data_IF_904532619179
#
_entry.id   IF_904532619179
#
_cell.length_a   1.000
_cell.length_b   1.000
_cell.length_c   1.000
_cell.angle_alpha   90.00
_cell.angle_beta   90.00
_cell.angle_gamma   90.00
#
_symmetry.space_group_name_H-M   'P 1'
#
loop_
_entity.id
_entity.type
_entity.pdbx_description
1 polymer ?
#
# COMPACT_ATOMS: atom_id res chain seq x y z
N UNK A 1 -21.56 -5.34 -6.61
CA UNK A 1 -20.38 -6.63 -6.68
C UNK A 1 -20.19 -6.42 -5.41
N UNK A 2 -19.80 -7.71 -4.92
CA UNK A 2 -18.66 -7.32 -3.74
C UNK A 2 -17.32 -7.26 -4.24
N UNK A 3 -16.81 -6.26 -4.10
CA UNK A 3 -15.53 -6.51 -4.52
C UNK A 3 -14.21 -6.95 -3.65
N UNK A 4 -13.86 -8.17 -4.07
CA UNK A 4 -12.66 -8.57 -3.34
C UNK A 4 -11.39 -7.61 -3.24
N UNK A 5 -10.85 -7.41 -1.46
CA UNK A 5 -9.85 -6.79 -1.23
C UNK A 5 -9.47 -7.72 -0.14
N UNK A 6 -8.19 -7.21 -0.76
CA UNK A 6 -7.15 -8.13 0.56
C UNK A 6 -5.77 -6.97 0.99
N UNK A 7 -6.18 -6.60 2.02
CA UNK A 7 -4.66 -5.99 2.74
C UNK A 7 -3.85 -6.56 3.02
N UNK A 8 -2.68 -6.41 2.35
CA UNK A 8 -1.45 -7.05 2.90
C UNK A 8 -0.69 -6.64 3.91
N UNK A 9 0.05 -5.21 3.79
CA UNK A 9 1.05 -4.80 4.44
C UNK A 9 0.80 -3.18 4.53
N UNK A 10 1.04 -2.46 5.88
CA UNK A 10 0.71 -0.82 6.27
C UNK A 10 2.57 -0.96 6.52
N UNK A 11 2.97 0.29 6.15
CA UNK A 11 4.38 0.82 6.54
C UNK A 11 3.80 2.77 7.12
N UNK A 12 4.13 2.99 8.30
CA UNK A 12 4.59 4.22 8.74
C UNK A 12 6.01 4.52 8.09
N UNK A 13 6.05 6.04 8.10
CA UNK A 13 7.14 6.96 7.49
C UNK A 13 6.96 7.82 8.72
N UNK A 14 8.48 7.73 9.57
CA UNK A 14 9.17 9.08 10.22
C UNK A 14 10.00 9.61 9.58
N UNK A 15 10.78 10.53 10.40
CA UNK A 15 11.60 11.27 10.02
C UNK A 15 13.20 10.71 10.44
N UNK A 16 13.03 9.34 10.45
CA UNK A 16 14.23 8.55 11.14
C UNK A 16 14.09 7.00 10.59
N UNK A 17 13.17 6.46 10.31
CA UNK A 17 13.00 5.42 10.11
C UNK A 17 11.33 5.30 9.07
N UNK A 18 11.42 3.90 8.51
CA UNK A 18 10.57 2.96 7.69
C UNK A 18 10.12 1.73 8.35
N UNK A 19 8.76 2.21 8.72
CA UNK A 19 8.49 0.63 9.66
C UNK A 19 6.97 -0.13 8.79
N UNK A 20 7.10 -1.09 8.35
CA UNK A 20 6.30 -2.09 7.83
C UNK A 20 5.65 -2.93 8.98
N UNK A 21 3.78 -3.13 8.57
CA UNK A 21 3.68 -4.18 9.56
C UNK A 21 2.51 -4.71 8.51
N UNK A 22 2.43 -6.46 8.99
CA UNK A 22 1.85 -7.43 7.81
C UNK A 22 0.47 -7.09 8.23
N UNK A 23 -0.65 -7.49 7.68
CA UNK A 23 -2.02 -7.19 8.23
C UNK A 23 -2.85 -8.29 7.99
N UNK A 24 -3.16 -8.90 9.29
CA UNK A 24 -3.80 -10.14 9.36
C UNK A 24 -4.78 -10.19 8.06
N UNK A 25 -4.97 -10.90 7.54
CA UNK A 25 -6.15 -11.60 6.52
C UNK A 25 -6.84 -12.65 6.56
N UNK A 26 -7.65 -13.44 6.34
CA UNK A 26 -8.55 -14.56 6.07
C UNK A 26 -7.87 -15.38 5.28
N UNK A 27 -7.21 -14.48 4.07
CA UNK A 27 -6.45 -14.79 2.51
C UNK A 27 -5.26 -14.45 2.94
N UNK A 28 -4.79 -15.96 1.94
CA UNK A 28 -3.42 -15.73 1.60
C UNK A 28 -2.97 -14.64 1.08
N UNK A 29 -1.99 -13.60 0.17
CA UNK A 29 -2.24 -12.98 -0.74
C UNK A 29 -1.89 -13.41 -2.08
N UNK A 30 -0.75 -14.41 -1.67
CA UNK A 30 -0.54 -14.95 -3.05
C UNK A 30 -0.81 -16.19 -3.63
N UNK A 31 -2.07 -17.15 -3.08
CA UNK A 31 -3.24 -17.91 -3.57
C UNK A 31 -4.12 -16.92 -4.24
N UNK A 32 -4.70 -16.16 -3.44
CA UNK A 32 -5.56 -14.76 -4.10
C UNK A 32 -5.02 -13.83 -4.83
N UNK A 33 -3.88 -13.42 -5.37
CA UNK A 33 -3.51 -12.95 -6.44
C UNK A 33 -3.84 -13.24 -8.25
N UNK A 34 -3.85 -14.25 -7.98
CA UNK A 34 -3.91 -14.95 -9.44
C UNK A 34 -5.76 -14.74 -9.80
N UNK A 35 -6.75 -14.55 -8.78
CA UNK A 35 -7.92 -14.79 -9.08
C UNK A 35 -8.33 -13.13 -9.45
N UNK A 36 -7.64 -11.83 -8.50
CA UNK A 36 -7.70 -10.61 -8.46
C UNK A 36 -7.30 -10.08 -8.90
N UNK A 37 -5.51 -10.51 -9.43
CA UNK A 37 -4.98 -9.77 -10.56
C UNK A 37 -4.53 -8.59 -10.15
N UNK A 38 -4.94 -7.95 -9.21
CA UNK A 38 -4.48 -6.00 -9.12
C UNK A 38 -3.60 -5.95 -8.13
N UNK A 39 -2.60 -5.56 -8.30
CA UNK A 39 -1.72 -4.76 -6.98
C UNK A 39 -1.59 -3.87 -6.58
N UNK A 40 -2.14 -3.01 -5.38
CA UNK A 40 -2.01 -1.94 -5.21
C UNK A 40 -1.23 -0.96 -4.43
N UNK A 41 -0.66 0.34 -4.18
CA UNK A 41 -0.31 1.03 -3.52
C UNK A 41 -0.74 2.43 -2.82
N UNK A 42 -1.28 2.28 -1.63
CA UNK A 42 -1.78 3.28 -1.71
C UNK A 42 -0.94 4.26 -0.17
N UNK A 43 -0.76 5.56 -0.32
CA UNK A 43 -0.37 6.69 0.59
C UNK A 43 -1.00 7.60 1.33
N UNK A 44 -0.68 7.68 2.19
CA UNK A 44 -1.12 8.99 3.02
C UNK A 44 -0.12 10.91 2.69
N UNK A 45 -0.75 11.32 2.79
CA UNK A 45 -0.23 13.02 2.13
C UNK A 45 -0.45 13.34 3.41
N UNK A 46 0.17 14.31 4.18
CA UNK A 46 -0.12 15.22 5.30
C UNK A 46 -0.33 16.50 4.43
N UNK A 47 -0.45 17.47 5.35
CA UNK A 47 -0.81 18.97 4.96
C UNK A 47 0.54 19.68 4.94
N UNK A 48 1.98 18.80 4.90
CA UNK A 48 3.26 19.77 4.95
C UNK A 48 3.35 18.43 3.42
N UNK A 49 2.66 18.26 2.39
CA UNK A 49 2.70 17.50 1.16
C UNK A 49 4.12 16.10 2.06
N UNK A 50 4.55 16.26 2.94
CA UNK A 50 4.98 14.63 3.01
C UNK A 50 4.19 13.47 3.34
N UNK A 51 4.72 12.07 2.01
CA UNK A 51 4.19 10.81 2.79
C UNK A 51 4.58 10.42 3.71
N UNK A 52 3.37 10.25 5.10
CA UNK A 52 4.05 9.43 5.95
C UNK A 52 3.10 8.16 7.16
N UNK A 53 2.21 7.49 5.76
CA UNK A 53 1.96 6.31 6.00
C UNK A 53 2.07 5.66 4.21
N UNK A 54 2.14 4.19 3.95
CA UNK A 54 1.68 3.89 2.66
C UNK A 54 1.05 2.20 3.54
N UNK A 55 0.28 1.89 2.37
CA UNK A 55 0.03 0.22 2.15
C UNK A 55 -0.34 -0.04 1.15
N UNK A 56 -0.16 -1.50 1.16
CA UNK A 56 -0.02 -2.47 -0.30
C UNK A 56 -1.65 -3.50 -0.27
N UNK A 57 -2.43 -3.54 -1.09
CA UNK A 57 -3.58 -4.60 -1.15
C UNK A 57 -3.59 -5.37 -2.60
N UNK A 58 -4.09 -5.88 -2.56
CA UNK A 58 -4.75 -6.61 -3.62
C UNK A 58 -6.27 -6.70 -3.81
N UNK A 59 -6.56 -6.24 -5.03
CA UNK A 59 -8.09 -5.85 -4.99
C UNK A 59 -8.37 -6.37 -7.00
N UNK A 60 -9.63 -6.77 -6.57
CA UNK A 60 -10.34 -7.39 -8.20
C UNK A 60 -11.00 -6.24 -8.58
N UNK A 61 -10.75 -5.16 -8.32
CA UNK A 61 -10.91 -4.09 -8.75
C UNK A 61 -9.75 -3.11 -10.35
N UNK A 62 -10.17 -3.29 -10.98
CA UNK A 62 -9.09 -3.15 -12.72
C UNK A 62 -9.42 -1.69 -12.81
N UNK A 63 -10.18 -0.76 -12.57
CA UNK A 63 -9.78 0.73 -12.82
C UNK A 63 -8.94 0.86 -11.91
N UNK A 64 -7.51 1.72 -12.32
CA UNK A 64 -6.59 2.35 -11.20
C UNK A 64 -7.22 3.94 -10.94
N UNK A 65 -8.11 4.19 -11.88
CA UNK A 65 -8.53 5.12 -11.48
C UNK A 65 -10.05 5.68 -10.59
N UNK A 66 -10.46 4.41 -9.92
CA UNK A 66 -11.89 4.16 -9.64
C UNK A 66 -11.49 4.66 -7.91
N UNK A 67 -12.86 5.88 -7.59
CA UNK A 67 -13.15 6.38 -6.27
C UNK A 67 -13.02 5.21 -5.27
N UNK A 68 -13.43 3.96 -5.61
CA UNK A 68 -13.78 3.13 -5.02
C UNK A 68 -11.87 2.60 -4.08
N UNK A 69 -11.06 2.62 -4.59
CA UNK A 69 -9.97 2.16 -4.62
C UNK A 69 -9.14 3.20 -3.23
N UNK A 70 -9.62 4.52 -3.32
CA UNK A 70 -8.91 5.72 -2.45
C UNK A 70 -9.95 4.72 -0.81
N UNK A 71 -11.64 5.24 -1.35
CA UNK A 71 -12.11 4.32 -0.04
C UNK A 71 -11.80 3.39 0.28
N UNK A 72 -11.32 2.24 0.02
CA UNK A 72 -10.82 0.80 0.47
C UNK A 72 -9.59 1.52 0.91
N UNK A 73 -8.17 2.23 0.60
CA UNK A 73 -7.78 2.40 1.22
C UNK A 73 -7.87 3.31 2.47
N UNK A 74 -8.02 4.14 2.73
CA UNK A 74 -8.76 4.78 3.45
C UNK A 74 -9.12 3.92 4.61
N UNK A 75 -10.04 2.90 4.00
CA UNK A 75 -10.95 2.12 5.53
C UNK A 75 -9.43 1.71 5.51
N UNK A 76 -8.33 0.93 5.37
CA UNK A 76 -7.49 0.28 5.13
C UNK A 76 -6.50 0.65 6.91
N UNK A 77 -5.73 1.97 6.18
CA UNK A 77 -5.37 2.79 7.40
C UNK A 77 -6.29 3.03 8.22
N UNK A 78 -7.47 3.94 8.27
CA UNK A 78 -8.77 3.88 9.26
C UNK A 78 -8.64 2.59 10.34
N UNK A 79 -8.66 1.54 10.00
CA UNK A 79 -8.78 0.25 11.14
C UNK A 79 -7.57 -0.21 11.62
N UNK A 80 -6.66 -0.08 10.90
CA UNK A 80 -5.23 -0.27 11.60
C UNK A 80 -4.84 0.57 12.51
N UNK A 81 -4.07 -0.03 13.40
CA UNK A 81 -3.59 0.26 14.56
C UNK A 81 -1.88 1.08 14.56
N UNK A 82 -1.60 0.58 13.77
CA UNK A 82 -0.19 1.16 13.31
C UNK A 82 -0.23 2.36 12.53
N UNK A 83 -1.61 2.29 11.72
CA UNK A 83 -1.34 3.94 10.57
C UNK A 83 -2.91 4.75 11.15
N UNK A 84 -4.02 4.45 11.88
CA UNK A 84 -4.55 5.36 12.46
C UNK A 84 -3.85 6.64 12.88
N UNK A 85 -3.00 6.87 13.18
CA UNK A 85 -3.24 8.42 14.01
C UNK A 85 -2.27 9.46 12.39
N UNK A 86 -1.77 8.31 11.38
CA UNK A 86 -1.40 9.20 10.44
C UNK A 86 -2.83 8.97 9.12
N UNK A 87 -3.66 8.00 9.16
CA UNK A 87 -4.98 8.50 8.94
C UNK A 87 -5.40 10.28 9.16
N UNK A 88 -5.40 10.09 10.50
CA UNK A 88 -6.03 11.16 10.81
C UNK A 88 -5.57 12.82 10.47
N UNK A 89 -4.31 12.37 10.16
CA UNK A 89 -3.20 13.31 9.43
C UNK A 89 -3.53 13.37 8.05
N UNK A 90 -4.23 12.75 7.54
CA UNK A 90 -4.37 12.30 5.88
C UNK A 90 -4.86 14.03 5.10
N UNK A 91 -4.24 14.71 4.37
CA UNK A 91 -4.92 15.89 3.81
C UNK A 91 -4.80 15.00 2.29
N UNK A 92 -4.12 14.17 1.68
CA UNK A 92 -4.83 13.27 0.04
C UNK A 92 -4.71 12.09 1.00
N UNK A 93 -5.09 11.33 -0.41
CA UNK A 93 -4.50 9.69 -0.58
C UNK A 93 -4.64 9.65 -2.01
N UNK A 94 -3.06 8.68 -1.86
CA UNK A 94 -2.87 8.74 -3.59
C UNK A 94 -2.84 6.98 -3.21
N UNK A 95 -3.43 6.21 -4.45
CA UNK A 95 -3.64 5.01 -4.74
C UNK A 95 -3.14 4.95 -6.36
N UNK A 96 -1.97 3.80 -6.38
CA UNK A 96 -1.51 3.81 -7.72
C UNK A 96 -1.48 1.84 -7.85
N UNK A 97 -1.65 1.69 -9.21
CA UNK A 97 -1.25 -0.04 -9.49
C UNK A 97 0.34 -0.37 -9.78
N UNK A 98 0.50 -1.53 -8.69
CA UNK A 98 1.92 -1.34 -8.79
C UNK A 98 2.16 -2.67 -10.05
N UNK A 99 2.83 -2.93 -11.05
CA UNK A 99 3.07 -4.10 -11.74
C UNK A 99 4.16 -4.95 -10.67
N UNK A 100 3.60 -5.46 -10.51
CA UNK A 100 4.80 -6.90 -9.38
C UNK A 100 5.04 -8.02 -11.47
N UNK A 101 6.59 -7.31 -11.40
CA UNK A 101 7.52 -8.50 -12.44
C UNK A 101 7.69 -9.65 -12.02
N UNK A 102 7.38 -10.36 -12.87
CA UNK A 102 7.38 -11.94 -12.30
C UNK A 102 8.81 -12.66 -13.49
N UNK A 103 9.35 -11.43 -14.34
CA UNK A 103 9.73 -12.37 -15.20
C UNK A 103 11.49 -13.26 -14.95
N UNK A 104 11.82 -13.14 -13.70
CA UNK A 104 12.56 -14.35 -12.59
C UNK A 104 11.98 -14.43 -11.38
N UNK A 105 10.88 -14.64 -11.22
CA UNK A 105 10.95 -14.81 -9.76
C UNK A 105 9.05 -15.09 -9.53
N UNK A 106 8.93 -16.01 -8.47
CA UNK A 106 7.64 -16.71 -8.20
C UNK A 106 6.56 -15.63 -7.71
N UNK A 107 5.35 -15.63 -7.55
CA UNK A 107 4.87 -14.98 -6.94
C UNK A 107 4.89 -15.19 -5.38
N UNK A 108 5.21 -15.96 -4.72
CA UNK A 108 5.28 -16.06 -3.45
C UNK A 108 6.07 -14.78 -2.73
N UNK A 109 7.64 -15.01 -4.02
CA UNK A 109 8.73 -13.87 -3.76
C UNK A 109 8.25 -12.79 -3.56
N UNK A 110 7.65 -11.97 -5.01
CA UNK A 110 6.70 -10.84 -4.78
C UNK A 110 5.81 -10.77 -3.74
N UNK A 111 5.96 -11.21 -2.78
CA UNK A 111 4.91 -11.04 -1.50
C UNK A 111 5.73 -11.08 -0.75
N UNK A 112 6.98 -11.64 -0.79
CA UNK A 112 7.60 -11.84 0.31
C UNK A 112 8.29 -10.35 1.64
N UNK A 113 8.95 -10.46 2.61
CA UNK A 113 8.84 -9.12 3.02
C UNK A 113 9.71 -8.51 2.50
N UNK A 114 10.68 -8.78 2.19
CA UNK A 114 12.04 -7.94 1.85
C UNK A 114 11.44 -7.06 0.04
N UNK A 115 10.36 -8.03 -0.66
CA UNK A 115 9.89 -7.43 -1.64
C UNK A 115 9.60 -6.20 -1.28
N UNK A 116 8.43 -6.43 -0.57
CA UNK A 116 7.03 -5.36 0.46
C UNK A 116 7.77 -4.40 0.78
N UNK A 117 8.78 -4.94 1.93
CA UNK A 117 10.05 -3.89 2.31
C UNK A 117 10.60 -2.43 1.14
N UNK A 118 10.78 -3.33 0.11
CA UNK A 118 11.94 -2.70 -0.93
C UNK A 118 11.02 -1.70 -1.79
N UNK A 119 9.40 -2.34 -1.84
CA UNK A 119 8.72 -1.55 -2.50
C UNK A 119 8.41 0.07 -1.56
N UNK A 120 8.33 -0.17 -0.64
CA UNK A 120 7.86 1.04 0.89
C UNK A 120 9.27 1.79 0.51
N UNK A 121 10.41 1.48 0.36
CA UNK A 121 11.71 1.91 0.67
C UNK A 121 11.55 3.35 -0.80
N UNK A 122 11.89 2.15 -1.85
CA UNK A 122 11.66 2.80 -3.23
C UNK A 122 10.74 3.86 -2.95
N UNK A 123 9.58 3.37 -2.74
CA UNK A 123 8.62 4.57 -3.40
C UNK A 123 8.72 5.78 -2.21
N UNK A 124 9.10 5.45 -0.69
CA UNK A 124 9.44 6.92 0.31
C UNK A 124 10.64 7.53 0.06
N UNK A 125 11.61 7.11 -1.25
CA UNK A 125 12.77 7.72 -1.49
C UNK A 125 12.43 8.63 -2.59
N UNK A 126 11.37 7.94 -3.68
CA UNK A 126 11.09 8.70 -4.77
C UNK A 126 9.93 9.47 -4.44
N UNK A 127 9.11 9.62 -3.21
CA UNK A 127 8.24 10.49 -3.39
C UNK A 127 8.57 12.04 -2.14
N UNK A 128 9.29 11.43 -1.47
CA UNK A 128 9.51 12.39 0.00
C UNK A 128 10.24 13.22 -0.19
N UNK A 129 11.67 13.19 -1.28
CA UNK A 129 12.65 13.80 -1.63
C UNK A 129 12.21 15.22 -2.55
N UNK A 130 10.65 15.18 -2.73
CA UNK A 130 9.81 16.27 -3.50
C UNK A 130 9.48 17.29 -2.66
N UNK A 131 10.27 17.44 -1.45
CA UNK A 131 10.10 18.58 -0.59
C UNK A 131 11.69 19.14 -0.56
N UNK A 132 12.02 20.22 -1.78
CA UNK A 132 13.30 20.94 -1.93
C UNK A 132 13.89 21.38 -0.36
N UNK A 133 15.20 21.06 -0.45
CA UNK A 133 16.08 20.97 0.43
C UNK A 133 17.37 20.34 -0.10
#
# INVERSE_FOLDING_TARGET
>A
MNHDIIPVRVCVFDDISITSYPIKSNYNAHEAYPDFGNFYLASIINEKKKIIAACVFISSIKDSKSRELAAIAKEIFEKNIHTKEQHKQAKNLLVSRVNINYTNGTIVDAFSQKELDRIFTEFYMNYSTNGSA
#
